data_IF_318335986152
#
_entry.id   IF_318335986152
#
_cell.length_a   1.000
_cell.length_b   1.000
_cell.length_c   1.000
_cell.angle_alpha   90.00
_cell.angle_beta   90.00
_cell.angle_gamma   90.00
#
_symmetry.space_group_name_H-M   'P 1'
#
loop_
_entity.id
_entity.type
_entity.pdbx_description
1 polymer ?
#
# COMPACT_ATOMS: atom_id res chain seq x y z
N UNK A 1 55.78 -8.82 29.39
CA UNK A 1 54.53 -8.35 29.85
C UNK A 1 53.90 -7.29 28.66
N UNK A 2 52.90 -8.02 28.04
CA UNK A 2 52.49 -7.41 26.95
C UNK A 2 51.90 -6.42 27.24
N UNK A 3 52.04 -4.83 27.01
CA UNK A 3 51.19 -3.57 27.69
C UNK A 3 50.33 -3.39 27.19
N UNK A 4 49.15 -4.00 27.00
CA UNK A 4 47.78 -3.19 26.74
C UNK A 4 47.60 -2.18 27.01
N UNK A 5 47.16 -0.95 25.79
CA UNK A 5 46.89 0.41 25.82
C UNK A 5 45.67 0.22 26.85
N UNK A 6 45.37 1.52 27.50
CA UNK A 6 43.94 1.11 28.67
C UNK A 6 43.09 1.74 27.88
N UNK A 7 43.11 2.38 26.79
CA UNK A 7 42.15 2.85 25.20
C UNK A 7 41.47 1.66 24.72
N UNK A 8 42.19 0.12 24.37
CA UNK A 8 41.44 -0.97 23.66
C UNK A 8 41.27 -1.59 25.37
N UNK A 9 41.58 -1.66 26.45
CA UNK A 9 40.58 -2.14 27.45
C UNK A 9 38.88 -1.67 27.18
N UNK A 10 39.31 0.01 27.55
CA UNK A 10 37.91 0.49 27.76
C UNK A 10 37.25 0.39 26.22
N UNK A 11 37.78 0.17 25.35
CA UNK A 11 37.44 -0.35 24.24
C UNK A 11 36.55 -1.19 24.47
N UNK A 12 36.95 -2.69 24.15
CA UNK A 12 36.48 -3.61 24.38
C UNK A 12 35.52 -4.02 25.75
N UNK A 13 35.41 -3.43 27.01
CA UNK A 13 34.76 -3.73 27.63
C UNK A 13 33.09 -3.25 27.61
N UNK A 14 33.66 -1.65 26.67
CA UNK A 14 32.08 -0.70 26.24
C UNK A 14 31.88 -2.06 25.40
N UNK A 15 31.96 -2.71 24.67
CA UNK A 15 31.76 -3.90 23.42
C UNK A 15 30.90 -4.87 24.31
N UNK A 16 31.62 -5.63 25.19
CA UNK A 16 31.00 -6.16 25.94
C UNK A 16 29.81 -5.82 26.18
N UNK A 17 29.68 -4.49 27.36
CA UNK A 17 28.25 -4.25 27.63
C UNK A 17 27.60 -3.79 26.87
N UNK A 18 27.84 -3.02 25.81
CA UNK A 18 26.94 -3.46 24.53
C UNK A 18 26.40 -4.54 24.05
N UNK A 19 27.01 -5.45 23.98
CA UNK A 19 26.75 -7.02 23.28
C UNK A 19 25.51 -7.49 24.24
N UNK A 20 25.97 -7.18 25.70
CA UNK A 20 25.27 -7.83 26.98
C UNK A 20 23.46 -6.91 26.42
N UNK A 21 24.16 -6.08 27.10
CA UNK A 21 22.67 -5.09 26.77
C UNK A 21 21.77 -5.24 25.66
N UNK A 22 22.25 -5.15 24.46
CA UNK A 22 21.26 -5.51 23.38
C UNK A 22 20.99 -7.36 22.97
N UNK A 23 21.62 -8.00 23.87
CA UNK A 23 21.24 -9.16 23.71
C UNK A 23 20.30 -9.71 24.78
N UNK A 24 20.19 -8.80 26.11
CA UNK A 24 19.24 -9.93 27.05
C UNK A 24 17.82 -9.62 26.91
N UNK A 25 17.74 -9.08 25.91
CA UNK A 25 16.19 -9.00 25.51
C UNK A 25 15.70 -10.32 24.75
N UNK A 26 16.55 -10.98 24.14
CA UNK A 26 16.31 -12.08 23.41
C UNK A 26 16.00 -13.29 24.36
N UNK A 27 16.89 -12.73 25.95
CA UNK A 27 16.71 -13.93 26.82
C UNK A 27 15.40 -13.99 27.63
N UNK A 28 14.87 -12.97 27.95
CA UNK A 28 13.85 -12.13 28.63
C UNK A 28 12.34 -12.93 28.03
N UNK A 29 11.59 -12.92 29.18
CA UNK A 29 9.88 -13.18 28.98
C UNK A 29 9.74 -11.82 28.97
N UNK A 30 8.21 -11.73 27.73
CA UNK A 30 7.58 -10.86 27.28
C UNK A 30 6.95 -9.37 28.83
N UNK A 31 6.99 -10.44 29.36
CA UNK A 31 6.13 -9.40 30.25
C UNK A 31 7.28 -9.15 31.52
N UNK A 32 8.74 -9.30 31.56
CA UNK A 32 9.90 -9.12 32.24
C UNK A 32 10.47 -7.39 31.14
N UNK A 33 10.05 -7.43 29.83
CA UNK A 33 10.65 -6.45 29.28
C UNK A 33 9.57 -5.53 29.21
N UNK A 34 8.50 -5.51 29.39
CA UNK A 34 7.65 -4.60 29.02
C UNK A 34 7.45 -3.11 31.11
N UNK A 35 8.31 -4.36 32.03
CA UNK A 35 8.69 -3.67 33.24
C UNK A 35 9.51 -2.77 33.09
N UNK A 36 10.63 -3.22 31.90
CA UNK A 36 11.82 -2.62 31.95
C UNK A 36 11.73 -0.81 32.02
N UNK A 37 13.06 -0.16 32.55
CA UNK A 37 12.97 1.42 32.10
C UNK A 37 13.01 1.60 30.43
N UNK A 38 12.62 2.72 30.08
CA UNK A 38 12.53 3.30 29.00
C UNK A 38 13.58 3.07 27.93
N UNK A 39 14.67 3.22 28.98
CA UNK A 39 15.99 3.48 28.25
C UNK A 39 16.68 2.15 27.81
N UNK A 40 16.23 1.15 28.05
CA UNK A 40 16.47 -0.20 27.67
C UNK A 40 15.99 -0.83 26.53
N UNK A 41 17.34 -1.46 25.39
CA UNK A 41 16.61 -1.70 24.23
C UNK A 41 15.55 -3.14 24.63
N UNK A 42 14.39 -3.07 24.29
CA UNK A 42 13.05 -3.97 24.42
C UNK A 42 13.01 -4.70 23.04
N UNK A 43 13.64 -4.78 21.93
CA UNK A 43 14.02 -5.09 20.50
C UNK A 43 14.41 -6.52 20.82
N UNK A 44 13.81 -7.19 20.47
CA UNK A 44 13.91 -9.21 20.08
C UNK A 44 14.49 -8.94 18.68
N UNK A 45 15.11 -10.47 18.59
CA UNK A 45 15.48 -10.62 17.58
C UNK A 45 14.36 -10.87 16.47
N UNK A 46 14.42 -10.22 15.61
CA UNK A 46 13.77 -10.75 14.53
C UNK A 46 13.83 -11.87 13.50
N UNK A 47 12.70 -12.72 13.86
CA UNK A 47 12.81 -13.88 12.94
C UNK A 47 12.15 -13.70 11.26
N UNK A 48 12.44 -14.71 10.32
CA UNK A 48 11.99 -14.67 9.10
C UNK A 48 10.56 -15.80 9.42
N UNK A 49 9.87 -15.41 8.05
CA UNK A 49 8.72 -16.50 7.50
C UNK A 49 9.31 -17.96 8.02
N UNK A 50 10.30 -18.17 7.21
CA UNK A 50 10.92 -19.94 7.70
C UNK A 50 10.93 -19.84 9.07
N UNK A 51 11.40 -19.39 10.51
CA UNK A 51 11.15 -19.51 11.70
C UNK A 51 9.72 -19.40 12.40
N UNK A 52 9.32 -18.07 12.03
CA UNK A 52 8.41 -17.40 12.81
C UNK A 52 6.64 -18.50 11.81
N UNK A 53 6.57 -18.39 11.33
CA UNK A 53 6.19 -19.59 9.55
C UNK A 53 4.91 -17.76 9.85
N UNK A 54 3.90 -17.57 8.70
CA UNK A 54 3.05 -16.50 8.49
C UNK A 54 2.76 -16.85 7.05
N UNK A 55 2.34 -15.76 6.16
CA UNK A 55 1.04 -15.43 5.47
C UNK A 55 2.17 -15.39 3.70
N UNK A 56 2.20 -15.69 2.90
CA UNK A 56 2.47 -15.87 1.10
C UNK A 56 1.59 -15.40 0.28
N UNK A 57 0.99 -14.47 -0.32
CA UNK A 57 0.37 -14.06 -1.47
C UNK A 57 0.53 -13.81 -2.57
N UNK A 58 0.22 -14.16 -3.60
CA UNK A 58 0.70 -13.75 -5.03
C UNK A 58 -0.43 -12.83 -5.48
N UNK A 59 -0.35 -11.70 -5.97
CA UNK A 59 -1.37 -11.13 -6.73
C UNK A 59 -1.30 -10.73 -8.03
N UNK A 60 -1.64 -10.52 -8.72
CA UNK A 60 -2.12 -10.36 -10.02
C UNK A 60 -2.69 -8.67 -10.32
N UNK A 61 -1.97 -7.78 -10.92
CA UNK A 61 -2.66 -6.84 -11.18
C UNK A 61 -3.66 -6.77 -12.30
N UNK A 62 -5.01 -6.26 -12.34
CA UNK A 62 -6.19 -6.46 -12.92
C UNK A 62 -5.51 -4.92 -14.37
N UNK A 63 -4.73 -5.54 -15.21
CA UNK A 63 -4.61 -4.24 -15.99
C UNK A 63 -5.82 -4.13 -17.18
N UNK A 64 -6.81 -5.32 -17.03
CA UNK A 64 -7.84 -4.62 -18.17
C UNK A 64 -8.93 -4.28 -17.28
N UNK A 65 -9.39 -4.29 -16.16
CA UNK A 65 -9.99 -3.19 -15.10
C UNK A 65 -9.42 -1.55 -15.32
N UNK A 66 -7.99 -1.73 -15.27
CA UNK A 66 -7.10 -0.51 -15.33
C UNK A 66 -7.47 0.28 -16.68
N UNK A 67 -7.80 -0.69 -17.74
CA UNK A 67 -7.56 -0.09 -19.32
C UNK A 67 -9.30 0.28 -19.49
N UNK A 68 -9.95 -0.49 -19.20
CA UNK A 68 -11.95 0.11 -19.13
C UNK A 68 -11.04 1.14 -18.12
N UNK A 69 -11.16 1.52 -17.08
CA UNK A 69 -11.57 2.70 -16.37
C UNK A 69 -10.58 4.19 -17.40
N UNK A 70 -9.55 3.89 -17.81
CA UNK A 70 -8.78 5.00 -18.43
C UNK A 70 -9.46 5.18 -19.59
N UNK A 71 -10.42 4.08 -20.40
CA UNK A 71 -11.01 4.53 -21.80
C UNK A 71 -12.10 5.23 -21.23
N UNK A 72 -12.81 5.11 -20.03
CA UNK A 72 -14.19 5.61 -19.97
C UNK A 72 -13.64 7.14 -19.43
N UNK A 73 -12.70 7.15 -18.57
CA UNK A 73 -11.65 8.71 -18.23
C UNK A 73 -11.43 9.70 -19.52
N UNK A 74 -10.95 8.90 -20.53
CA UNK A 74 -10.74 9.53 -21.93
C UNK A 74 -12.73 9.69 -22.99
N UNK A 75 -13.17 9.21 -22.49
CA UNK A 75 -14.59 9.41 -22.87
C UNK A 75 -15.04 10.61 -22.82
N UNK A 76 -14.74 10.92 -20.91
CA UNK A 76 -15.60 12.46 -19.99
C UNK A 76 -14.49 13.04 -20.83
N UNK A 77 -13.28 13.44 -21.27
CA UNK A 77 -11.97 14.23 -21.31
C UNK A 77 -12.70 14.64 -23.10
N UNK A 78 -12.93 13.77 -23.54
CA UNK A 78 -13.74 13.89 -24.83
C UNK A 78 -14.82 14.91 -25.12
N UNK A 79 -15.99 14.31 -24.01
CA UNK A 79 -17.27 14.95 -23.70
C UNK A 79 -17.13 16.52 -23.48
N UNK A 80 -15.77 16.55 -22.52
CA UNK A 80 -15.45 17.99 -21.91
C UNK A 80 -14.62 18.73 -23.04
N UNK A 81 -14.04 18.22 -23.61
CA UNK A 81 -13.08 18.98 -24.51
C UNK A 81 -14.61 19.41 -26.02
N UNK A 82 -15.03 18.64 -26.28
CA UNK A 82 -15.97 19.10 -26.93
C UNK A 82 -16.83 20.04 -27.09
N UNK A 83 -17.45 19.70 -25.85
CA UNK A 83 -18.13 20.88 -25.32
C UNK A 83 -17.95 22.08 -24.66
N UNK A 84 -16.84 22.32 -24.26
CA UNK A 84 -15.98 23.51 -24.09
C UNK A 84 -15.98 24.31 -26.00
N UNK A 85 -15.39 23.59 -26.54
CA UNK A 85 -15.14 24.36 -27.85
C UNK A 85 -16.28 24.47 -28.68
N UNK A 86 -17.59 24.18 -28.06
CA UNK A 86 -18.88 23.91 -29.02
C UNK A 86 -19.12 23.44 -29.97
N UNK A 87 -18.51 21.75 -30.59
CA UNK A 87 -18.77 21.31 -31.38
C UNK A 87 -19.57 20.35 -30.79
N UNK A 88 -20.95 20.00 -31.99
CA UNK A 88 -21.85 18.96 -32.08
C UNK A 88 -21.26 17.66 -32.02
N UNK A 89 -21.40 16.96 -31.10
CA UNK A 89 -20.88 15.58 -31.45
C UNK A 89 -22.25 14.16 -30.93
N UNK A 90 -21.91 13.25 -31.52
CA UNK A 90 -23.04 11.69 -31.33
C UNK A 90 -22.17 10.69 -31.18
N UNK A 91 -22.76 9.48 -31.00
CA UNK A 91 -22.34 8.00 -30.80
C UNK A 91 -20.42 8.05 -30.15
N UNK A 92 -20.56 8.97 -29.10
CA UNK A 92 -19.48 8.76 -28.18
C UNK A 92 -19.70 7.53 -27.38
N UNK A 93 -18.43 6.81 -27.23
CA UNK A 93 -18.91 5.53 -26.61
C UNK A 93 -17.19 5.05 -26.51
N UNK A 94 -16.90 3.74 -25.76
CA UNK A 94 -16.08 2.81 -26.03
C UNK A 94 -16.73 2.16 -27.34
N UNK A 95 -15.53 1.58 -28.00
CA UNK A 95 -15.61 -0.01 -29.54
C UNK A 95 -14.43 -0.40 -28.97
N UNK A 96 -14.34 -1.72 -28.31
CA UNK A 96 -13.47 -2.27 -28.07
C UNK A 96 -12.45 -1.79 -27.16
N UNK A 97 -11.30 -1.74 -27.79
CA UNK A 97 -10.08 -1.02 -27.16
C UNK A 97 -9.87 0.71 -27.19
N UNK A 98 -11.09 0.75 -28.03
CA UNK A 98 -10.76 2.47 -28.87
C UNK A 98 -11.29 2.92 -28.52
N UNK A 99 -11.68 4.36 -28.25
CA UNK A 99 -12.76 5.66 -27.97
C UNK A 99 -13.45 6.07 -29.38
N UNK A 100 -14.55 5.96 -30.19
CA UNK A 100 -15.20 6.24 -30.79
C UNK A 100 -15.93 7.53 -30.97
N UNK A 101 -15.92 8.61 -31.20
CA UNK A 101 -16.87 9.93 -31.21
C UNK A 101 -17.35 9.93 -32.97
N UNK A 102 -18.29 10.28 -32.73
CA UNK A 102 -19.28 11.15 -34.20
C UNK A 102 -19.33 12.58 -34.22
N UNK A 103 -19.03 13.17 -35.13
CA UNK A 103 -18.60 14.57 -35.06
C UNK A 103 -20.02 14.51 -35.64
N UNK A 104 -21.00 16.16 -35.26
CA UNK A 104 -22.26 16.44 -36.29
C UNK A 104 -21.93 16.97 -37.47
N UNK A 105 -21.69 17.88 -37.50
CA UNK A 105 -20.31 18.66 -38.51
C UNK A 105 -19.41 18.63 -39.10
N UNK A 106 -19.65 17.53 -40.42
CA UNK A 106 -18.40 17.30 -41.14
C UNK A 106 -17.35 18.28 -41.17
N UNK A 107 -17.55 19.42 -41.25
CA UNK A 107 -16.74 20.89 -41.51
C UNK A 107 -15.62 20.94 -40.20
N UNK A 108 -16.20 20.50 -39.01
CA UNK A 108 -15.72 20.87 -37.77
C UNK A 108 -14.91 19.47 -37.26
N UNK A 109 -14.95 18.41 -38.34
CA UNK A 109 -14.32 17.31 -37.76
C UNK A 109 -12.45 17.37 -37.58
N UNK A 110 -12.02 18.25 -38.50
CA UNK A 110 -10.51 18.41 -38.33
C UNK A 110 -10.22 19.92 -37.07
N UNK A 111 -11.22 20.36 -37.25
CA UNK A 111 -10.88 21.03 -35.92
C UNK A 111 -10.82 20.54 -34.72
N UNK A 112 -12.02 19.71 -34.19
CA UNK A 112 -12.73 18.37 -33.29
C UNK A 112 -11.21 17.55 -33.17
N UNK A 113 -10.46 16.83 -34.26
CA UNK A 113 -9.48 15.72 -34.27
C UNK A 113 -8.16 16.60 -33.77
N UNK A 114 -7.87 18.27 -34.04
CA UNK A 114 -6.28 18.61 -33.53
C UNK A 114 -6.80 19.42 -31.99
N UNK A 115 -8.23 19.51 -31.50
CA UNK A 115 -8.57 19.91 -29.90
C UNK A 115 -8.17 18.27 -29.18
N UNK A 116 -8.49 17.24 -29.66
CA UNK A 116 -8.80 16.37 -28.64
C UNK A 116 -7.27 15.91 -29.29
N UNK A 117 -6.30 15.99 -30.14
CA UNK A 117 -5.11 15.52 -29.88
C UNK A 117 -4.65 16.63 -29.18
N UNK A 118 -4.52 18.03 -29.60
CA UNK A 118 -4.26 19.18 -28.14
C UNK A 118 -4.22 18.81 -26.71
N UNK A 119 -5.00 18.49 -26.03
CA UNK A 119 -6.05 18.30 -24.58
C UNK A 119 -5.91 17.02 -24.52
N UNK A 120 -5.96 16.08 -24.80
CA UNK A 120 -6.33 14.29 -24.67
C UNK A 120 -5.29 13.92 -25.27
N UNK A 121 -4.63 12.97 -23.59
CA UNK A 121 -3.44 12.36 -23.82
C UNK A 121 -1.99 13.36 -23.31
N UNK A 122 -0.95 12.22 -22.93
CA UNK A 122 -0.31 12.41 -22.26
C UNK A 122 1.23 12.65 -23.40
N UNK A 123 2.76 12.89 -23.14
CA UNK A 123 3.45 12.95 -24.05
C UNK A 123 4.14 11.39 -23.65
N UNK A 124 4.56 10.69 -24.47
CA UNK A 124 4.88 9.28 -23.99
C UNK A 124 6.08 9.13 -23.89
N UNK A 125 6.56 9.27 -22.71
CA UNK A 125 8.19 8.77 -22.38
C UNK A 125 9.11 7.77 -23.25
N UNK A 126 9.98 8.70 -23.65
CA UNK A 126 10.95 7.49 -24.75
C UNK A 126 10.67 7.63 -25.81
N UNK A 127 9.58 8.18 -26.39
CA UNK A 127 9.17 8.40 -27.77
C UNK A 127 9.02 10.20 -28.35
N UNK A 128 10.32 10.53 -28.98
CA UNK A 128 10.35 11.86 -29.92
C UNK A 128 9.02 12.36 -29.86
N UNK A 129 8.17 13.08 -30.14
CA UNK A 129 6.74 13.37 -30.40
C UNK A 129 5.80 12.53 -29.99
N UNK A 130 5.98 11.21 -29.30
CA UNK A 130 5.03 10.31 -29.98
C UNK A 130 3.69 10.66 -28.21
N UNK A 131 3.00 10.37 -28.42
CA UNK A 131 1.67 10.18 -27.75
C UNK A 131 1.31 9.31 -27.02
N UNK A 132 0.51 9.17 -25.75
CA UNK A 132 0.37 7.41 -24.98
C UNK A 132 -1.22 7.62 -25.94
N UNK A 133 -1.95 8.30 -26.68
CA UNK A 133 -2.74 8.16 -27.42
C UNK A 133 -2.97 8.44 -29.05
N UNK A 134 -3.29 7.96 -29.59
CA UNK A 134 -3.37 7.86 -30.94
C UNK A 134 -4.84 8.79 -31.45
N UNK A 135 -4.88 9.56 -32.13
CA UNK A 135 -6.02 10.00 -32.91
C UNK A 135 -6.43 10.15 -34.07
N UNK A 136 -7.05 9.68 -34.82
CA UNK A 136 -7.18 8.97 -36.01
C UNK A 136 -8.61 9.18 -36.55
N UNK A 137 -8.49 9.91 -38.13
CA UNK A 137 -9.95 10.28 -38.08
C UNK A 137 -9.96 8.59 -39.67
N UNK A 138 -10.81 8.16 -38.91
CA UNK A 138 -11.51 7.11 -40.25
C UNK A 138 -12.32 7.30 -41.15
N UNK A 139 -13.51 7.81 -40.95
CA UNK A 139 -14.43 8.11 -42.08
C UNK A 139 -14.67 9.85 -41.82
N UNK A 140 -15.85 10.27 -43.00
CA UNK A 140 -15.76 11.92 -42.98
C UNK A 140 -15.97 12.56 -41.62
N UNK A 141 -17.02 11.78 -40.81
CA UNK A 141 -17.15 12.76 -39.44
C UNK A 141 -17.18 11.44 -38.51
N UNK A 142 -15.88 10.55 -38.72
CA UNK A 142 -15.58 9.88 -37.01
C UNK A 142 -13.97 9.63 -36.93
N UNK A 143 -14.30 10.33 -35.50
CA UNK A 143 -12.70 10.36 -34.43
C UNK A 143 -12.58 9.18 -33.68
N UNK A 144 -11.74 8.43 -33.90
CA UNK A 144 -11.15 7.31 -32.92
C UNK A 144 -9.83 7.45 -32.38
N UNK A 145 -9.84 7.26 -30.90
CA UNK A 145 -8.78 7.48 -30.12
C UNK A 145 -8.74 6.10 -29.53
N UNK A 146 -7.27 5.73 -29.58
CA UNK A 146 -6.58 3.97 -29.18
C UNK A 146 -5.26 4.85 -28.47
N UNK A 147 -5.22 4.13 -27.74
CA UNK A 147 -4.25 3.94 -27.05
C UNK A 147 -2.18 3.10 -27.58
N UNK A 148 -1.51 3.87 -27.23
CA UNK A 148 -0.28 3.39 -28.11
C UNK A 148 0.16 1.79 -26.95
N UNK A 149 0.47 0.90 -27.38
CA UNK A 149 0.74 -0.53 -27.11
C UNK A 149 1.96 -0.49 -25.37
N UNK A 150 2.59 0.57 -26.16
CA UNK A 150 3.76 0.80 -25.43
C UNK A 150 3.25 1.69 -24.46
N UNK A 151 2.21 2.58 -24.16
CA UNK A 151 2.30 3.70 -23.24
C UNK A 151 0.90 2.11 -22.41
N UNK A 152 0.30 1.28 -22.69
CA UNK A 152 -0.20 0.19 -22.09
C UNK A 152 0.28 -0.51 -21.24
N UNK A 153 1.61 -0.52 -21.66
CA UNK A 153 2.80 -1.52 -20.62
C UNK A 153 3.16 -0.49 -19.92
N UNK A 154 3.54 0.26 -19.91
CA UNK A 154 4.21 1.17 -19.07
C UNK A 154 3.18 1.91 -17.98
N UNK A 155 1.84 1.46 -18.47
CA UNK A 155 0.96 1.84 -17.32
C UNK A 155 0.51 0.39 -16.35
N UNK A 156 0.84 -0.27 -17.16
CA UNK A 156 0.85 -1.56 -15.98
C UNK A 156 1.67 -1.84 -15.46
N UNK A 157 3.13 -1.54 -15.90
CA UNK A 157 4.00 -1.64 -15.26
C UNK A 157 4.24 -0.44 -13.72
N UNK A 158 3.47 0.54 -14.14
CA UNK A 158 3.55 1.83 -12.76
C UNK A 158 2.49 1.68 -11.99
N UNK A 159 1.46 0.93 -12.47
CA UNK A 159 0.41 0.32 -11.86
C UNK A 159 0.92 -0.33 -10.71
N UNK A 160 1.76 -1.54 -11.24
CA UNK A 160 2.70 -2.53 -10.36
C UNK A 160 3.50 -1.81 -9.14
N UNK A 161 3.92 -0.91 -9.45
CA UNK A 161 4.71 -0.13 -8.46
C UNK A 161 3.97 0.69 -7.60
N UNK A 162 3.03 1.55 -8.21
CA UNK A 162 2.30 2.00 -7.05
C UNK A 162 1.68 1.40 -6.19
N UNK A 163 1.04 -0.10 -6.71
CA UNK A 163 0.61 -0.89 -5.75
C UNK A 163 1.51 -1.35 -4.83
N UNK A 164 2.62 -2.18 -4.96
CA UNK A 164 3.78 -1.88 -3.87
C UNK A 164 4.15 -1.28 -3.09
N UNK A 165 4.13 0.13 -3.48
CA UNK A 165 4.04 1.10 -2.39
C UNK A 165 2.93 1.28 -1.29
N UNK A 166 1.64 1.04 -2.02
CA UNK A 166 0.11 1.14 -1.55
C UNK A 166 0.18 -0.18 -0.51
N UNK A 167 0.60 -1.13 -0.89
CA UNK A 167 0.60 -2.31 -0.18
C UNK A 167 1.36 -2.16 0.98
N UNK A 168 2.66 -2.03 0.68
CA UNK A 168 4.00 -1.13 2.21
C UNK A 168 3.32 -0.61 3.18
N UNK A 169 2.53 0.39 2.63
CA UNK A 169 1.62 1.55 3.68
C UNK A 169 0.89 1.05 4.42
N UNK A 170 0.47 -0.33 3.73
CA UNK A 170 -0.77 -0.80 4.52
C UNK A 170 -0.38 -1.97 6.08
N UNK A 171 0.47 -2.57 4.95
CA UNK A 171 1.56 -3.39 5.98
C UNK A 171 1.65 -3.08 7.30
N UNK A 172 2.82 -1.77 7.08
CA UNK A 172 3.43 -0.97 7.89
C UNK A 172 2.62 -0.21 8.96
N UNK A 173 1.18 -0.02 8.59
CA UNK A 173 0.34 0.40 9.64
C UNK A 173 -0.45 -0.97 10.17
N UNK A 174 -0.39 -2.03 10.13
CA UNK A 174 -0.63 -3.14 10.70
C UNK A 174 0.35 -2.86 12.18
N UNK A 175 1.57 -2.47 11.79
CA UNK A 175 2.37 -3.00 12.79
C UNK A 175 3.10 -4.25 12.59
N UNK A 176 3.04 -4.97 11.68
CA UNK A 176 3.51 -6.31 11.42
C UNK A 176 4.73 -6.30 11.15
N UNK A 177 5.73 -7.08 11.56
CA UNK A 177 7.19 -7.16 10.83
C UNK A 177 7.73 -7.25 9.88
N UNK A 178 8.32 -6.28 9.14
CA UNK A 178 9.03 -6.18 7.95
C UNK A 178 8.70 -7.22 6.63
N UNK A 179 7.03 -6.57 6.52
CA UNK A 179 6.83 -7.53 4.78
C UNK A 179 7.74 -7.67 3.88
N UNK A 180 8.22 -8.78 3.05
CA UNK A 180 9.03 -8.85 1.57
C UNK A 180 8.12 -8.85 0.60
N UNK A 181 7.76 -7.54 0.14
CA UNK A 181 6.77 -7.16 -1.09
C UNK A 181 7.65 -7.02 -2.29
N UNK A 182 8.00 -8.19 -3.11
CA UNK A 182 8.75 -8.17 -4.52
C UNK A 182 7.78 -7.92 -5.36
N UNK A 183 7.94 -7.77 -6.48
CA UNK A 183 7.47 -7.35 -8.29
C UNK A 183 7.92 -9.39 -8.65
N UNK A 184 7.36 -9.29 -9.13
CA UNK A 184 6.96 -11.05 -9.93
C UNK A 184 6.91 -11.32 -11.08
N UNK A 185 7.68 -10.77 -12.56
CA UNK A 185 7.39 -10.59 -13.29
C UNK A 185 6.57 -9.44 -13.93
N UNK A 186 5.97 -9.06 -14.95
CA UNK A 186 5.04 -7.97 -15.48
C UNK A 186 4.30 -7.31 -14.42
N UNK A 187 3.26 -7.87 -14.30
CA UNK A 187 2.13 -7.62 -13.42
C UNK A 187 1.83 -8.46 -11.92
N UNK A 188 2.86 -8.84 -11.73
CA UNK A 188 2.27 -9.94 -10.22
C UNK A 188 2.94 -9.13 -9.21
N UNK A 189 2.51 -9.70 -7.56
CA UNK A 189 2.89 -8.70 -6.76
C UNK A 189 3.17 -10.29 -5.63
N UNK A 190 4.51 -10.58 -5.21
CA UNK A 190 4.28 -11.10 -3.68
C UNK A 190 4.48 -10.75 -2.55
N UNK A 191 3.92 -11.25 -1.47
CA UNK A 191 3.55 -10.20 -0.11
C UNK A 191 4.15 -11.27 0.77
N UNK A 192 5.05 -11.13 1.58
CA UNK A 192 4.90 -12.09 2.52
C UNK A 192 5.13 -11.70 3.53
N UNK A 193 4.49 -12.07 4.72
CA UNK A 193 4.30 -11.18 6.04
C UNK A 193 4.22 -12.52 7.12
N UNK A 194 5.65 -11.74 7.88
CA UNK A 194 6.35 -12.78 8.74
C UNK A 194 5.37 -12.65 10.43
N UNK A 195 4.98 -13.97 10.95
CA UNK A 195 4.16 -13.74 12.14
C UNK A 195 2.86 -13.50 11.90
N UNK A 196 2.31 -13.06 10.81
CA UNK A 196 0.73 -12.96 10.16
C UNK A 196 -0.13 -14.18 10.01
N UNK A 197 -0.47 -14.68 11.01
CA UNK A 197 -1.31 -16.33 10.73
C UNK A 197 -2.50 -16.25 9.93
N UNK A 198 -2.66 -15.03 9.82
CA UNK A 198 -4.36 -15.16 8.78
C UNK A 198 -3.94 -14.73 7.64
N UNK A 199 -4.12 -15.22 6.61
CA UNK A 199 -3.80 -14.62 5.40
C UNK A 199 -4.97 -14.04 4.72
N UNK A 200 -6.27 -14.46 5.24
CA UNK A 200 -7.61 -13.76 4.89
C UNK A 200 -7.41 -12.30 5.30
N UNK A 201 -7.47 -11.98 6.48
CA UNK A 201 -7.38 -10.97 7.01
C UNK A 201 -6.34 -9.85 6.45
N UNK A 202 -5.27 -10.40 6.22
CA UNK A 202 -4.38 -9.36 5.61
C UNK A 202 -4.54 -9.87 3.73
N UNK A 203 -5.21 -10.35 2.81
CA UNK A 203 -5.69 -10.31 2.03
C UNK A 203 -6.71 -8.90 1.88
N UNK A 204 -7.47 -9.33 3.09
CA UNK A 204 -9.25 -8.10 2.98
C UNK A 204 -8.29 -6.76 2.91
N UNK A 205 -7.27 -6.61 4.01
CA UNK A 205 -6.82 -5.56 3.80
C UNK A 205 -5.96 -4.66 2.86
N UNK A 206 -4.98 -5.88 2.17
CA UNK A 206 -4.31 -5.09 1.14
C UNK A 206 -4.96 -5.83 -0.28
N UNK A 207 -5.90 -6.50 -0.23
CA UNK A 207 -6.83 -6.68 -1.96
C UNK A 207 -7.25 -5.27 -2.16
N UNK A 208 -8.06 -4.76 -0.59
CA UNK A 208 -9.01 -4.09 -1.31
C UNK A 208 -8.81 -2.67 -2.06
N UNK A 209 -9.82 -2.36 -3.31
CA UNK A 209 -8.37 -0.98 -3.96
C UNK A 209 -8.97 0.54 -2.94
N UNK A 210 -10.14 0.48 -2.15
CA UNK A 210 -10.04 1.61 -1.41
C UNK A 210 -10.23 2.97 -2.25
N UNK A 211 -10.70 2.50 -3.53
CA UNK A 211 -11.01 4.24 -4.40
C UNK A 211 -12.34 4.68 -3.83
N UNK A 212 -11.99 6.15 -2.87
CA UNK A 212 -12.46 7.17 -2.43
C UNK A 212 -12.67 8.03 -3.23
N UNK A 213 -13.78 8.56 -3.82
CA UNK A 213 -14.25 9.97 -4.47
C UNK A 213 -15.32 10.64 -3.52
N UNK A 214 -15.00 11.49 -3.87
CA UNK A 214 -16.50 12.88 -3.54
C UNK A 214 -16.89 13.51 -4.12
N UNK A 215 -18.36 13.45 -4.55
CA UNK A 215 -18.97 13.66 -5.68
C UNK A 215 -20.16 14.15 -5.68
N UNK A 216 -20.41 15.01 -6.15
CA UNK A 216 -21.91 16.07 -5.57
C UNK A 216 -23.13 14.45 -6.57
N UNK A 217 -24.47 15.18 -5.57
CA UNK A 217 -25.38 13.92 -6.08
C UNK A 217 -26.21 14.57 -7.26
N UNK A 218 -26.85 14.17 -7.64
CA UNK A 218 -27.56 14.44 -8.75
C UNK A 218 -28.83 14.71 -8.56
N UNK A 219 -29.59 15.84 -8.23
CA UNK A 219 -30.88 15.97 -7.50
C UNK A 219 -31.96 15.96 -8.29
N UNK A 220 -31.57 15.70 -9.79
CA UNK A 220 -32.69 15.81 -10.91
C UNK A 220 -33.44 14.86 -11.14
N UNK A 221 -32.53 14.25 -10.86
CA UNK A 221 -33.04 12.64 -11.81
C UNK A 221 -33.82 12.12 -10.53
N UNK A 222 -35.58 11.87 -11.15
CA UNK A 222 -36.70 11.57 -10.95
C UNK A 222 -36.62 10.28 -10.19
N UNK A 223 -36.90 9.77 -9.11
CA UNK A 223 -37.05 8.56 -8.39
C UNK A 223 -37.32 7.08 -8.98
N UNK A 224 -38.50 7.15 -9.98
CA UNK A 224 -38.61 6.65 -11.33
C UNK A 224 -38.09 6.50 -12.37
N UNK A 225 -36.40 7.51 -12.71
CA UNK A 225 -35.83 7.02 -13.31
C UNK A 225 -34.35 6.26 -12.38
N UNK A 226 -34.63 6.48 -11.55
CA UNK A 226 -33.43 5.94 -10.42
C UNK A 226 -33.59 4.31 -10.33
N UNK A 227 -35.29 4.28 -10.16
CA UNK A 227 -35.41 3.13 -10.21
C UNK A 227 -35.08 1.76 -11.11
N UNK A 228 -35.04 2.70 -12.30
CA UNK A 228 -35.16 2.02 -13.57
C UNK A 228 -33.90 2.27 -13.82
N UNK A 229 -33.15 2.67 -13.51
CA UNK A 229 -31.38 2.13 -13.69
C UNK A 229 -31.15 3.65 -14.57
N UNK A 230 -32.05 4.25 -15.24
CA UNK A 230 -31.63 5.15 -16.08
C UNK A 230 -30.94 6.82 -15.21
N UNK A 231 -29.79 6.50 -15.54
CA UNK A 231 -29.37 7.94 -15.58
C UNK A 231 -28.95 9.26 -16.25
N UNK A 232 -29.18 10.51 -16.33
CA UNK A 232 -28.56 11.44 -17.00
C UNK A 232 -27.04 11.48 -17.56
N UNK A 233 -27.10 11.69 -18.91
CA UNK A 233 -25.47 11.76 -19.00
C UNK A 233 -24.34 12.94 -18.35
N UNK A 234 -23.31 12.19 -18.16
CA UNK A 234 -22.27 12.88 -16.90
C UNK A 234 -22.91 12.50 -15.72
N UNK A 235 -23.80 11.69 -14.86
CA UNK A 235 -24.19 11.32 -13.96
C UNK A 235 -23.76 9.28 -13.63
N UNK A 236 -24.18 9.10 -12.66
CA UNK A 236 -23.76 7.35 -12.51
C UNK A 236 -24.95 7.39 -11.39
N UNK A 237 -25.60 5.82 -11.19
CA UNK A 237 -26.35 5.66 -10.04
C UNK A 237 -25.63 4.65 -9.76
N UNK A 238 -25.65 4.95 -8.26
CA UNK A 238 -24.71 3.86 -7.10
C UNK A 238 -25.41 3.76 -6.14
N UNK A 239 -25.22 2.41 -5.74
CA UNK A 239 -26.29 2.23 -4.25
C UNK A 239 -25.85 2.90 -3.11
N UNK A 240 -26.57 2.61 -2.24
CA UNK A 240 -26.26 3.77 -0.82
C UNK A 240 -26.02 2.48 0.10
N UNK A 241 -25.00 3.11 1.62
CA UNK A 241 -25.09 2.09 2.44
C UNK A 241 -26.57 1.11 2.47
N UNK A 242 -27.53 1.78 2.00
CA UNK A 242 -28.66 0.10 2.64
C UNK A 242 -29.08 -0.21 1.50
N UNK A 243 -28.40 0.27 0.25
CA UNK A 243 -29.12 -0.67 -1.01
C UNK A 243 -29.81 0.29 -2.17
N UNK A 244 -30.39 1.66 -1.72
CA UNK A 244 -30.82 2.68 -2.43
C UNK A 244 -30.02 3.18 -3.23
N UNK A 245 -30.47 3.24 -4.84
CA UNK A 245 -29.97 3.86 -5.78
C UNK A 245 -30.06 5.95 -5.25
N UNK A 246 -28.90 5.59 -5.81
CA UNK A 246 -28.53 7.33 -5.62
C UNK A 246 -28.00 7.84 -6.78
N UNK A 247 -28.39 8.68 -7.38
CA UNK A 247 -27.74 9.17 -8.61
C UNK A 247 -26.51 10.63 -8.57
N UNK A 248 -24.99 10.23 -8.64
CA UNK A 248 -24.26 11.32 -8.37
C UNK A 248 -23.69 11.80 -9.60
N UNK A 249 -22.84 12.96 -9.99
CA UNK A 249 -22.00 13.35 -10.97
C UNK A 249 -20.87 12.34 -10.88
N UNK A 250 -20.72 11.69 -12.29
CA UNK A 250 -19.44 11.45 -13.01
C UNK A 250 -18.11 11.89 -12.01
N UNK A 251 -18.31 12.61 -12.18
CA UNK A 251 -16.82 13.62 -12.14
C UNK A 251 -16.80 14.12 -10.37
N UNK A 252 -16.16 13.57 -10.19
CA UNK A 252 -14.95 13.54 -8.67
C UNK A 252 -14.98 14.81 -8.32
N UNK A 253 -14.80 15.59 -7.43
CA UNK A 253 -14.36 17.06 -6.88
C UNK A 253 -13.11 16.95 -6.22
N UNK A 254 -13.14 15.97 -4.72
CA UNK A 254 -11.57 15.51 -4.48
C UNK A 254 -11.91 13.80 -4.63
N UNK A 255 -10.46 13.54 -4.85
CA UNK A 255 -10.35 12.18 -4.56
C UNK A 255 -9.44 11.78 -3.26
N UNK A 256 -9.09 10.63 -2.48
CA UNK A 256 -8.86 10.16 -1.76
C UNK A 256 -7.40 10.14 -2.11
N UNK A 257 -6.92 10.19 -3.06
CA UNK A 257 -5.40 11.04 -3.25
C UNK A 257 -5.02 12.03 -2.54
N UNK A 258 -6.46 12.83 -2.58
CA UNK A 258 -5.58 14.42 -1.93
C UNK A 258 -6.13 14.41 -0.41
N UNK A 259 -5.89 13.71 0.05
CA UNK A 259 -6.29 13.01 1.40
C UNK A 259 -4.22 13.03 2.11
N UNK A 260 -4.01 13.89 3.36
CA UNK A 260 -2.99 13.68 3.71
C UNK A 260 -3.30 13.06 5.16
N UNK A 261 -4.22 13.26 5.73
CA UNK A 261 -4.41 12.21 6.97
C UNK A 261 -6.19 11.34 7.60
N UNK A 262 -6.50 10.71 7.52
CA UNK A 262 -7.24 9.75 8.48
C UNK A 262 -7.28 9.25 9.63
N UNK A 263 -8.16 9.52 10.66
CA UNK A 263 -8.04 9.08 11.74
C UNK A 263 -9.52 8.01 12.42
N UNK A 264 -9.63 7.66 13.19
CA UNK A 264 -10.73 6.91 13.87
C UNK A 264 -10.77 7.83 14.85
N UNK A 265 -12.48 9.01 15.08
CA UNK A 265 -12.71 10.17 16.48
C UNK A 265 -14.13 9.22 16.50
N UNK A 266 -14.26 9.74 17.94
CA UNK A 266 -15.79 9.71 18.55
C UNK A 266 -16.36 10.88 18.32
N UNK A 267 -17.43 11.24 18.00
CA UNK A 267 -18.76 12.29 17.76
C UNK A 267 -18.75 12.90 19.22
N UNK A 268 -17.98 14.64 19.52
CA UNK A 268 -18.32 14.42 21.22
C UNK A 268 -19.83 14.77 21.68
N UNK A 269 -20.64 15.01 20.51
CA UNK A 269 -22.17 14.83 20.83
C UNK A 269 -22.75 13.12 21.39
N UNK A 270 -22.59 12.53 20.29
CA UNK A 270 -23.41 11.41 20.34
C UNK A 270 -22.51 10.09 20.83
N UNK A 271 -21.38 10.62 20.72
CA UNK A 271 -19.87 9.34 21.43
C UNK A 271 -19.96 8.00 20.49
N UNK A 272 -20.78 8.42 19.08
CA UNK A 272 -20.78 7.52 18.09
C UNK A 272 -18.86 7.56 17.44
N UNK A 273 -18.50 6.70 16.91
CA UNK A 273 -17.54 6.51 16.10
C UNK A 273 -17.47 6.87 14.58
N UNK A 274 -16.41 7.51 14.29
CA UNK A 274 -16.47 8.47 13.05
C UNK A 274 -15.33 8.26 12.29
N UNK A 275 -14.86 8.71 11.21
CA UNK A 275 -13.42 8.82 10.17
C UNK A 275 -13.68 10.23 10.12
N UNK A 276 -12.55 10.82 10.65
CA UNK A 276 -11.81 12.06 10.90
C UNK A 276 -10.84 11.90 9.65
N UNK A 277 -11.07 13.08 8.30
CA UNK A 277 -10.04 13.14 7.81
C UNK A 277 -9.41 14.43 7.05
N UNK A 278 -8.51 14.53 6.61
CA UNK A 278 -7.84 15.94 6.08
C UNK A 278 -7.25 15.75 4.77
N UNK A 279 -7.67 17.02 4.01
CA UNK A 279 -6.75 17.00 2.57
C UNK A 279 -5.56 18.14 2.38
N UNK A 280 -5.11 17.68 1.47
CA UNK A 280 -3.85 18.52 1.16
C UNK A 280 -4.36 19.93 1.24
N UNK A 281 -3.05 21.05 0.57
CA UNK A 281 -3.23 22.53 0.15
C UNK A 281 -4.21 22.10 -1.17
N UNK A 282 -4.37 21.47 -2.17
CA UNK A 282 -4.75 21.59 -3.61
C UNK A 282 -6.20 20.77 -3.30
N UNK A 283 -6.61 19.52 -2.64
CA UNK A 283 -7.86 18.94 -2.09
C UNK A 283 -8.89 20.26 -1.80
N UNK A 284 -8.16 20.97 -0.29
CA UNK A 284 -8.92 21.56 0.10
C UNK A 284 -9.38 22.95 -0.21
N UNK A 285 -8.72 23.42 -0.74
CA UNK A 285 -8.75 24.78 -2.03
C UNK A 285 -10.36 23.82 -2.68
N UNK A 286 -9.98 23.12 -3.62
CA UNK A 286 -11.39 22.29 -4.55
C UNK A 286 -12.60 22.37 -3.64
N UNK A 287 -12.47 21.37 -2.31
CA UNK A 287 -13.21 21.03 -1.92
C UNK A 287 -14.21 22.58 -0.93
N UNK A 288 -13.63 23.41 -0.86
CA UNK A 288 -13.80 24.34 -0.17
C UNK A 288 -14.55 25.40 -0.76
N UNK A 289 -13.85 25.50 -2.48
CA UNK A 289 -14.59 26.21 -3.16
C UNK A 289 -15.97 25.48 -3.73
N UNK A 290 -16.30 24.34 -4.21
CA UNK A 290 -17.03 23.58 -4.15
C UNK A 290 -18.84 23.26 -3.74
N UNK A 291 -17.93 23.18 -2.16
CA UNK A 291 -18.87 23.38 -0.86
C UNK A 291 -19.00 24.83 -0.41
N UNK A 292 -18.63 25.83 -1.22
CA UNK A 292 -19.22 27.56 -0.97
C UNK A 292 -20.05 27.74 -1.78
N UNK A 293 -20.11 27.03 -3.11
CA UNK A 293 -20.91 26.99 -4.34
C UNK A 293 -22.33 26.14 -4.60
N UNK A 294 -22.17 25.23 -3.06
CA UNK A 294 -23.43 24.15 -3.41
C UNK A 294 -23.54 24.40 -1.68
N UNK A 295 -24.12 24.77 -0.91
CA UNK A 295 -24.69 24.68 0.27
C UNK A 295 -26.17 24.81 0.19
N UNK A 296 -26.39 23.63 1.38
CA UNK A 296 -27.94 23.15 0.91
C UNK A 296 -28.41 21.65 -0.07
N UNK A 297 -27.48 21.62 -0.70
CA UNK A 297 -27.14 20.62 -1.92
C UNK A 297 -26.54 19.12 -1.02
N UNK A 298 -26.89 17.87 -1.23
CA UNK A 298 -25.89 16.48 -0.84
C UNK A 298 -24.82 16.72 -1.41
N UNK A 299 -23.91 16.02 -0.85
CA UNK A 299 -22.64 15.68 -1.28
C UNK A 299 -22.04 14.26 -0.98
N UNK A 300 -22.09 13.34 -1.85
CA UNK A 300 -22.01 12.06 -1.74
C UNK A 300 -20.37 11.22 -1.46
N UNK A 301 -19.96 10.47 -0.69
CA UNK A 301 -18.69 9.97 -0.35
C UNK A 301 -18.72 8.62 -0.92
N UNK A 302 -18.10 8.36 -2.13
CA UNK A 302 -18.17 7.11 -2.65
C UNK A 302 -17.10 6.20 -2.17
N UNK A 303 -17.25 4.83 -1.88
CA UNK A 303 -16.09 4.08 -1.64
C UNK A 303 -16.24 2.71 -2.64
N UNK A 304 -15.21 2.53 -3.30
CA UNK A 304 -15.36 1.23 -4.50
C UNK A 304 -16.91 1.14 -5.57
N UNK A 305 -17.13 2.28 -5.92
CA UNK A 305 -18.53 2.43 -6.63
C UNK A 305 -19.73 2.51 -5.71
N UNK A 306 -19.49 2.16 -4.17
CA UNK A 306 -20.75 2.36 -3.30
C UNK A 306 -20.40 3.28 -2.52
N UNK A 307 -22.09 3.98 -2.33
CA UNK A 307 -22.07 5.52 -1.68
C UNK A 307 -22.18 4.94 -0.02
N UNK A 308 -21.33 5.55 0.77
CA UNK A 308 -21.01 5.32 2.29
C UNK A 308 -21.75 5.93 3.00
N UNK A 309 -21.95 7.60 2.67
CA UNK A 309 -22.14 8.96 3.78
C UNK A 309 -22.87 9.81 2.08
N UNK A 310 -24.10 10.78 2.69
CA UNK A 310 -24.40 11.31 1.20
C UNK A 310 -24.76 12.56 2.20
N UNK A 311 -24.06 13.62 3.11
CA UNK A 311 -24.80 14.64 3.83
C UNK A 311 -24.84 15.91 3.21
N UNK A 312 -25.92 16.21 3.71
CA UNK A 312 -26.38 17.80 3.08
C UNK A 312 -25.28 18.76 3.60
N UNK A 313 -24.36 19.60 2.50
CA UNK A 313 -23.60 21.08 2.99
C UNK A 313 -24.09 21.99 3.72
N UNK A 314 -24.03 22.16 5.01
CA UNK A 314 -24.58 23.07 5.58
C UNK A 314 -23.94 24.44 5.43
N UNK A 315 -22.33 24.64 5.32
CA UNK A 315 -21.60 25.76 4.94
C UNK A 315 -20.28 25.08 4.62
N UNK A 316 -19.86 26.25 4.09
CA UNK A 316 -18.19 25.85 3.01
C UNK A 316 -17.23 25.64 4.18
N UNK A 317 -16.30 25.02 3.55
CA UNK A 317 -15.35 24.13 4.29
C UNK A 317 -14.48 24.60 3.76
N UNK A 318 -13.85 25.44 3.87
CA UNK A 318 -12.30 26.01 3.30
C UNK A 318 -10.99 25.44 3.73
N UNK A 319 -10.75 24.91 4.98
CA UNK A 319 -9.71 24.42 5.91
C UNK A 319 -9.73 22.57 5.49
N UNK A 320 -10.62 22.29 4.13
CA UNK A 320 -10.21 21.09 4.41
C UNK A 320 -10.48 19.61 4.63
N UNK A 321 -11.45 19.49 6.09
CA UNK A 321 -11.04 18.99 7.17
C UNK A 321 -12.30 18.18 7.13
N UNK A 322 -12.88 17.10 7.00
CA UNK A 322 -14.36 16.49 7.21
C UNK A 322 -14.45 15.02 8.10
N UNK A 323 -15.47 14.88 8.48
CA UNK A 323 -16.13 13.65 8.92
C UNK A 323 -16.43 12.93 7.92
N UNK A 324 -16.55 11.16 8.20
CA UNK A 324 -17.21 10.17 7.73
C UNK A 324 -18.04 9.96 8.52
N UNK A 325 -19.19 9.82 8.60
CA UNK A 325 -20.39 9.25 9.77
C UNK A 325 -21.39 8.02 9.39
N UNK A 326 -21.68 7.34 9.99
CA UNK A 326 -22.41 6.20 9.67
C UNK A 326 -22.77 5.11 10.94
N UNK A 327 -23.09 4.03 10.59
CA UNK A 327 -22.92 2.92 11.40
C UNK A 327 -21.81 2.45 11.53
N UNK A 328 -20.78 2.87 12.34
CA UNK A 328 -19.80 2.32 12.27
C UNK A 328 -19.49 1.70 14.20
N UNK A 329 -18.68 0.67 13.99
CA UNK A 329 -17.73 0.01 15.21
C UNK A 329 -16.62 0.97 15.30
N UNK A 330 -15.90 0.86 16.47
CA UNK A 330 -14.52 1.26 16.60
C UNK A 330 -13.77 0.79 15.72
N UNK A 331 -13.66 -0.57 15.84
CA UNK A 331 -13.18 -1.27 14.66
C UNK A 331 -13.31 -1.10 13.18
N UNK A 332 -14.82 -1.23 12.82
CA UNK A 332 -14.91 -0.79 11.51
C UNK A 332 -14.46 0.64 11.29
N UNK A 333 -14.31 1.66 11.91
CA UNK A 333 -14.18 3.12 11.55
C UNK A 333 -12.52 3.17 11.74
N UNK A 334 -11.60 2.15 12.49
CA UNK A 334 -10.03 2.11 12.20
C UNK A 334 -9.56 1.89 10.88
N UNK A 335 -10.33 0.27 10.72
CA UNK A 335 -9.85 -0.10 9.10
C UNK A 335 -10.38 0.41 8.19
N UNK A 336 -11.79 1.70 7.76
CA UNK A 336 -11.47 2.45 7.30
C UNK A 336 -10.99 3.68 7.30
N UNK A 337 -10.36 3.90 7.93
CA UNK A 337 -8.86 4.96 8.55
C UNK A 337 -8.11 4.62 8.01
N UNK A 338 -7.39 3.20 8.42
CA UNK A 338 -6.32 2.78 7.52
C UNK A 338 -6.47 2.65 6.09
N UNK A 339 -7.21 1.88 5.39
CA UNK A 339 -7.63 2.25 4.13
C UNK A 339 -7.71 3.69 3.49
N UNK A 340 -8.27 4.71 4.06
CA UNK A 340 -7.64 5.97 3.36
C UNK A 340 -6.93 6.80 3.58
N UNK A 341 -5.92 6.11 4.60
CA UNK A 341 -4.31 6.64 4.99
C UNK A 341 -3.52 6.10 4.39
N UNK A 342 -4.06 5.06 3.57
CA UNK A 342 -3.11 3.81 2.76
C UNK A 342 -3.11 4.01 1.36
N UNK A 343 -4.01 5.48 1.25
CA UNK A 343 -4.48 5.45 -0.03
C UNK A 343 -5.21 4.16 -1.42
N UNK A 344 -5.90 4.56 -2.14
CA UNK A 344 -6.35 3.95 -3.41
C UNK A 344 -4.86 2.78 -4.14
N UNK A 345 -5.69 1.45 -4.54
CA UNK A 345 -4.46 0.97 -5.76
C UNK A 345 -4.84 1.87 -6.72
N UNK A 346 -4.18 1.53 -7.66
CA UNK A 346 -4.41 2.14 -9.13
C UNK A 346 -4.92 0.83 -9.85
N UNK A 347 -5.40 0.06 -9.57
CA UNK A 347 -5.94 -1.48 -10.00
C UNK A 347 -6.55 -1.97 -9.31
N UNK A 348 -7.46 -3.10 -9.60
CA UNK A 348 -7.98 -4.09 -8.77
C UNK A 348 -6.59 -5.29 -8.88
N UNK A 349 -6.62 -5.64 -7.77
CA UNK A 349 -5.73 -7.26 -6.92
C UNK A 349 -6.55 -8.40 -7.15
N UNK A 350 -6.02 -9.50 -8.13
CA UNK A 350 -6.70 -10.67 -8.12
C UNK A 350 -5.78 -11.69 -7.15
N UNK A 351 -5.93 -12.47 -6.16
CA UNK A 351 -5.32 -13.60 -5.85
C UNK A 351 -5.08 -14.91 -6.97
N UNK A 352 -4.00 -14.78 -7.19
CA UNK A 352 -3.54 -15.86 -7.36
C UNK A 352 -3.11 -17.30 -7.10
N UNK A 353 -2.44 -17.09 -6.12
CA UNK A 353 -2.18 -17.76 -4.74
C UNK A 353 -2.37 -17.65 -3.29
N UNK A 354 -2.46 -18.22 -2.34
CA UNK A 354 -2.83 -17.99 -1.04
C UNK A 354 -2.19 -19.34 -0.59
N UNK A 355 -1.06 -19.28 0.32
CA UNK A 355 -0.20 -20.09 1.24
C UNK A 355 -0.21 -20.17 2.65
N UNK A 356 -0.62 -20.15 3.70
CA UNK A 356 -0.48 -19.96 4.73
C UNK A 356 1.42 -20.80 4.86
N UNK A 357 1.67 -20.13 5.34
CA UNK A 357 3.11 -21.26 6.07
C UNK A 357 3.16 -21.39 7.56
N UNK A 358 2.97 -22.55 7.58
CA UNK A 358 2.65 -22.99 9.21
C UNK A 358 4.07 -22.78 10.34
N UNK A 359 3.57 -22.19 11.62
CA UNK A 359 4.72 -22.14 12.59
C UNK A 359 5.14 -23.26 12.76
N UNK A 360 4.58 -24.55 12.95
CA UNK A 360 5.26 -25.80 13.66
C UNK A 360 6.07 -26.21 12.40
N UNK A 361 6.59 -26.00 11.48
CA UNK A 361 7.27 -26.60 11.09
C UNK A 361 8.98 -25.59 11.43
N UNK A 362 8.17 -23.69 11.34
CA UNK A 362 9.48 -23.58 12.39
C UNK A 362 10.16 -22.95 13.96
N UNK A 363 8.97 -24.00 14.81
CA UNK A 363 9.15 -23.99 16.14
C UNK A 363 9.84 -25.22 16.22
N UNK A 364 10.01 -26.50 15.58
CA UNK A 364 10.49 -27.47 16.05
C UNK A 364 11.84 -27.53 15.03
N UNK A 365 12.33 -26.90 13.96
CA UNK A 365 13.06 -26.49 12.99
C UNK A 365 13.88 -25.57 14.29
N UNK A 366 13.82 -24.56 14.83
CA UNK A 366 14.30 -23.53 15.37
C UNK A 366 14.67 -24.14 16.45
N UNK A 367 14.11 -25.30 17.01
CA UNK A 367 14.74 -25.84 18.50
C UNK A 367 15.68 -27.05 17.87
N UNK A 368 15.72 -27.54 16.80
CA UNK A 368 16.68 -28.41 16.04
C UNK A 368 17.78 -27.62 15.73
N UNK A 369 17.80 -26.60 15.15
CA UNK A 369 18.82 -25.38 15.04
C UNK A 369 19.24 -24.84 16.61
N UNK A 370 18.95 -24.50 17.70
CA UNK A 370 19.02 -24.23 18.80
C UNK A 370 19.90 -25.45 19.52
N UNK A 371 19.21 -26.68 18.96
CA UNK A 371 19.65 -27.49 19.70
C UNK A 371 21.18 -28.12 19.00
N UNK A 372 21.36 -27.77 18.29
CA UNK A 372 22.42 -27.92 16.55
C UNK A 372 24.10 -26.88 16.97
N UNK A 373 23.45 -25.51 17.37
CA UNK A 373 24.24 -24.25 17.39
C UNK A 373 24.88 -24.81 19.23
N UNK A 374 24.00 -25.12 20.18
CA UNK A 374 24.41 -25.35 22.01
C UNK A 374 26.05 -26.51 21.93
N UNK A 375 25.10 -28.09 20.77
CA UNK A 375 26.18 -29.35 20.81
C UNK A 375 27.27 -28.64 20.10
N UNK A 376 27.32 -27.89 18.97
CA UNK A 376 28.34 -27.23 17.94
C UNK A 376 29.28 -26.16 18.38
N UNK A 377 28.55 -25.54 19.24
CA UNK A 377 29.51 -24.57 20.02
C UNK A 377 30.27 -25.07 21.24
N UNK A 378 29.67 -26.43 21.96
CA UNK A 378 29.74 -26.72 22.98
C UNK A 378 31.14 -27.40 22.84
N UNK A 379 30.66 -28.47 21.42
CA UNK A 379 32.44 -29.07 20.75
C UNK A 379 33.34 -28.16 21.01
N UNK A 380 32.97 -27.34 20.15
CA UNK A 380 33.97 -26.15 19.57
C UNK A 380 34.78 -25.45 20.65
N UNK A 381 34.18 -25.22 21.96
CA UNK A 381 34.61 -24.69 22.88
C UNK A 381 35.92 -25.56 23.47
N UNK A 382 34.96 -26.60 23.88
CA UNK A 382 35.88 -27.95 24.28
C UNK A 382 37.24 -28.38 23.64
N UNK A 383 37.27 -28.63 22.73
CA UNK A 383 38.01 -28.55 21.15
C UNK A 383 39.55 -27.55 21.68
N UNK A 384 38.99 -26.38 21.61
CA UNK A 384 40.31 -25.48 21.49
C UNK A 384 40.37 -25.35 23.18
N UNK A 385 40.09 -25.62 24.10
CA UNK A 385 40.10 -25.50 25.31
C UNK A 385 41.06 -26.44 25.24
N UNK A 386 41.03 -28.03 25.02
CA UNK A 386 41.56 -29.05 24.81
C UNK A 386 43.21 -29.18 24.08
N UNK A 387 43.24 -28.68 22.87
CA UNK A 387 44.21 -28.02 21.44
C UNK A 387 45.46 -26.94 22.26
N UNK A 388 44.87 -26.22 23.20
CA UNK A 388 45.04 -25.38 23.58
C UNK A 388 45.31 -24.39 25.02
N UNK A 389 44.73 -25.65 25.54
CA UNK A 389 45.21 -25.05 27.09
C UNK A 389 44.84 -24.03 27.70
N UNK A 390 45.55 -23.19 28.60
CA UNK A 390 45.09 -21.83 29.07
C UNK A 390 44.63 -20.99 28.01
N UNK A 391 45.50 -20.64 26.94
CA UNK A 391 44.91 -20.04 25.74
C UNK A 391 43.60 -20.01 25.46
N UNK A 392 43.16 -21.36 24.66
CA UNK A 392 41.98 -22.04 24.66
C UNK A 392 40.84 -21.00 25.21
N UNK A 393 40.74 -20.99 26.50
CA UNK A 393 40.33 -20.35 27.36
C UNK A 393 39.78 -18.95 26.83
N UNK A 394 41.02 -18.39 26.59
CA UNK A 394 40.63 -16.70 26.48
C UNK A 394 40.02 -16.80 24.79
N UNK A 395 40.15 -17.39 24.12
CA UNK A 395 39.98 -17.72 22.82
C UNK A 395 38.33 -18.06 22.86
N UNK A 396 37.79 -19.22 23.56
CA UNK A 396 36.85 -19.90 24.03
C UNK A 396 35.80 -18.31 24.34
N UNK A 397 36.57 -17.49 25.24
CA UNK A 397 35.74 -16.41 26.07
C UNK A 397 35.22 -15.35 24.83
N UNK A 398 36.29 -14.93 24.17
CA UNK A 398 36.47 -14.09 22.59
C UNK A 398 35.00 -14.40 22.04
N UNK A 399 35.15 -15.79 21.77
CA UNK A 399 34.38 -16.74 20.99
C UNK A 399 32.60 -16.06 21.40
N UNK A 400 32.73 -16.30 22.42
CA UNK A 400 31.12 -16.01 23.69
C UNK A 400 31.19 -14.34 23.40
N UNK A 401 32.07 -13.97 23.19
CA UNK A 401 31.55 -12.37 23.08
C UNK A 401 31.71 -11.86 21.37
N UNK A 402 32.16 -12.83 20.56
CA UNK A 402 31.68 -12.52 19.59
C UNK A 402 30.06 -12.88 18.93
N UNK A 403 30.38 -14.11 19.13
CA UNK A 403 28.36 -14.41 19.19
C UNK A 403 27.38 -13.16 19.94
N UNK A 404 27.74 -13.10 20.78
CA UNK A 404 27.25 -11.87 21.34
C UNK A 404 27.21 -10.64 20.71
N UNK A 405 27.91 -9.77 20.32
CA UNK A 405 27.79 -9.10 19.44
C UNK A 405 27.42 -9.27 17.75
N UNK A 406 27.52 -10.07 17.71
CA UNK A 406 26.24 -10.40 16.71
C UNK A 406 24.88 -10.25 16.71
N UNK A 407 24.56 -11.01 17.64
CA UNK A 407 22.96 -11.12 17.84
C UNK A 407 22.73 -9.45 18.47
N UNK A 408 23.70 -8.77 19.29
CA UNK A 408 23.72 -7.55 20.07
C UNK A 408 22.97 -6.57 18.30
N UNK A 409 24.02 -6.45 17.52
CA UNK A 409 24.41 -6.07 16.14
C UNK A 409 22.51 -6.61 15.33
N UNK A 410 22.53 -7.38 15.22
CA UNK A 410 20.85 -7.99 14.20
C UNK A 410 19.86 -7.07 15.32
N UNK A 411 20.10 -7.21 16.88
CA UNK A 411 18.50 -7.24 17.39
C UNK A 411 18.34 -5.69 17.42
N UNK A 412 19.73 -4.66 16.79
CA UNK A 412 19.71 -3.48 17.07
C UNK A 412 19.66 -2.94 15.65
N UNK A 413 19.82 -3.87 14.61
CA UNK A 413 19.16 -3.53 13.23
C UNK A 413 18.04 -4.03 12.67
N UNK A 414 17.57 -5.18 13.83
CA UNK A 414 16.28 -5.86 13.48
C UNK A 414 16.14 -6.79 12.41
N UNK A 415 17.58 -6.72 11.61
CA UNK A 415 18.04 -7.90 10.73
C UNK A 415 17.38 -9.09 10.80
N UNK A 416 16.43 -9.91 10.32
CA UNK A 416 16.15 -10.76 10.07
C UNK A 416 16.70 -11.94 10.02
N UNK A 417 16.80 -12.99 10.78
CA UNK A 417 17.20 -14.34 10.82
C UNK A 417 16.37 -15.11 10.32
N UNK A 418 16.55 -15.93 9.47
CA UNK A 418 16.46 -17.20 8.57
C UNK A 418 17.41 -18.61 8.88
N UNK A 419 16.54 -19.17 8.47
CA UNK A 419 17.31 -20.57 8.28
C UNK A 419 18.86 -20.30 7.90
N UNK A 420 19.11 -20.36 6.67
CA UNK A 420 20.45 -20.06 6.21
C UNK A 420 21.41 -18.61 6.82
N UNK A 421 20.26 -17.86 7.89
CA UNK A 421 21.26 -17.38 8.89
C UNK A 421 22.64 -17.87 9.90
N UNK A 422 20.97 -18.98 10.11
CA UNK A 422 21.78 -19.53 11.22
C UNK A 422 22.28 -20.37 10.73
N UNK A 423 22.92 -20.78 9.99
CA UNK A 423 24.09 -21.92 9.60
C UNK A 423 25.13 -20.69 8.99
N UNK A 424 24.96 -19.41 8.66
CA UNK A 424 25.77 -18.27 8.44
C UNK A 424 26.84 -17.91 9.83
N UNK A 425 25.92 -18.07 10.89
CA UNK A 425 26.17 -17.91 12.26
C UNK A 425 27.37 -18.72 12.61
N UNK A 426 26.84 -20.25 12.36
CA UNK A 426 27.69 -21.17 12.62
C UNK A 426 28.83 -21.35 11.81
N UNK A 427 29.10 -20.89 10.82
CA UNK A 427 29.58 -20.89 9.80
C UNK A 427 30.87 -20.10 10.24
N UNK A 428 30.68 -18.71 10.54
CA UNK A 428 31.68 -17.85 11.17
C UNK A 428 32.25 -18.03 12.78
N UNK A 429 31.14 -18.72 13.47
CA UNK A 429 31.72 -19.53 14.53
C UNK A 429 33.23 -20.51 14.11
N UNK A 430 32.99 -20.73 13.12
CA UNK A 430 34.08 -21.85 12.76
C UNK A 430 34.89 -21.09 12.34
N UNK A 431 35.17 -19.83 11.11
CA UNK A 431 35.99 -19.39 10.78
C UNK A 431 36.67 -18.55 12.10
N UNK A 432 35.53 -18.04 12.85
CA UNK A 432 36.16 -17.01 14.43
C UNK A 432 37.75 -17.55 14.94
N UNK A 433 37.33 -18.94 15.50
CA UNK A 433 37.95 -20.20 16.05
C UNK A 433 39.31 -20.09 15.08
N UNK A 434 39.57 -20.11 13.70
CA UNK A 434 40.68 -20.17 12.65
C UNK A 434 41.59 -18.87 13.03
N UNK A 435 40.97 -17.65 13.14
CA UNK A 435 41.73 -16.54 13.43
C UNK A 435 41.99 -16.48 14.85
#
# INVERSE_FOLDING_TARGET
>A
MIQISRWKVIAIAISVVFGVLFTLPNALPQATLDALPGFVPKQKLNLGLDLQGGSHLLFEVDTASLRAERLANVIEDVRTTLTEDSIGFGELGQRGDLVSVRITDPTKTQAAATALRNRIGAPLAGAVGGRDINVNIRETNRIELAFAPEAMAADASKAVDQSIETIRRRIDSLGTKEPTIIRQGTNRIVVQAPGESDPQRLRDIIGQTAKLTFQMVDENVSAADLEAGRAPPGSVILPDEFGAPLAVKRRAVVTGEMLTDARQSFDQQSGRPEVSFTFNGVGARRFGEVTAQNIGKRFAIVLDDKIISAPTIQSAIPNGNGRITGNYTAESANDLALLLRSGALPAKLNVEEQRQVGAELGADSIRAGVISLAIGGAAIIVFIVLAYGLFGVFAALALVVNVLLIVAAMSMTQATLTFPGIACIILTLAVAVDA
#
